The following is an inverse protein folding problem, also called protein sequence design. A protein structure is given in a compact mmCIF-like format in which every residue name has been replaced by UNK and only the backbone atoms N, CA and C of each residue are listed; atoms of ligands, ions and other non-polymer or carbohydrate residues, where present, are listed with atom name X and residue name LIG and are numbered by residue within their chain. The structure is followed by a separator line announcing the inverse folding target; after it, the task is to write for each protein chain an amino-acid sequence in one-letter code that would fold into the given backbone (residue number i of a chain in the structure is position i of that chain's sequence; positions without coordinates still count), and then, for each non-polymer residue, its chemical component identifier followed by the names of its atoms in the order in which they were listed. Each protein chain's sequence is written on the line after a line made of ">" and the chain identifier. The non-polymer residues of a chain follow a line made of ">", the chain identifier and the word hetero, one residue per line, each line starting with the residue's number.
data_IF_921795553105
#
_entry.id   IF_921795553105
#
_cell.length_a   1.000
_cell.length_b   1.000
_cell.length_c   1.000
_cell.angle_alpha   90.00
_cell.angle_beta   90.00
_cell.angle_gamma   90.00
#
_symmetry.space_group_name_H-M   'P 1'
#
loop_
_entity.id
_entity.type
_entity.pdbx_description
1 polymer ?
#
# COMPACT_ATOMS: atom_id res chain seq x y z
N UNK A 1 25.43 -58.34 -11.69
CA UNK A 1 25.27 -57.46 -10.72
C UNK A 1 24.78 -56.03 -11.71
N UNK A 2 23.27 -55.55 -11.98
CA UNK A 2 22.92 -54.47 -12.16
C UNK A 2 22.86 -53.31 -11.16
N UNK A 3 23.80 -52.26 -11.72
CA UNK A 3 23.54 -51.54 -10.87
C UNK A 3 22.68 -50.16 -10.98
N UNK A 4 21.66 -50.21 -10.36
CA UNK A 4 20.33 -49.32 -10.78
C UNK A 4 21.14 -47.85 -10.37
N UNK A 5 21.28 -46.45 -11.53
CA UNK A 5 21.26 -45.68 -11.64
C UNK A 5 20.26 -44.69 -10.73
N UNK A 6 19.87 -43.64 -10.19
CA UNK A 6 19.07 -43.23 -9.50
C UNK A 6 19.18 -41.72 -10.32
N UNK A 7 18.38 -41.51 -11.38
CA UNK A 7 18.12 -40.02 -11.48
C UNK A 7 17.44 -39.24 -10.70
N UNK A 8 17.89 -38.25 -10.24
CA UNK A 8 18.28 -36.88 -9.72
C UNK A 8 17.40 -36.11 -10.10
N UNK A 9 15.49 -35.84 -10.50
CA UNK A 9 14.66 -34.94 -10.71
C UNK A 9 15.18 -33.52 -9.77
N UNK A 10 16.00 -32.65 -10.69
CA UNK A 10 16.07 -31.46 -9.92
C UNK A 10 14.69 -30.94 -9.83
N UNK A 11 14.21 -30.72 -8.94
CA UNK A 11 12.74 -29.38 -8.55
C UNK A 11 13.36 -27.83 -9.12
N UNK A 12 12.76 -27.73 -10.29
CA UNK A 12 12.73 -26.37 -10.88
C UNK A 12 11.85 -25.56 -10.29
N UNK A 13 12.44 -25.14 -9.10
CA UNK A 13 11.03 -23.78 -8.26
C UNK A 13 11.28 -22.77 -9.23
N UNK A 14 9.88 -22.31 -9.22
CA UNK A 14 9.64 -21.10 -9.87
C UNK A 14 10.66 -19.70 -9.38
N UNK A 15 11.45 -19.11 -9.87
CA UNK A 15 11.79 -17.84 -9.73
C UNK A 15 10.53 -16.69 -9.13
N UNK A 16 10.44 -16.00 -8.29
CA UNK A 16 9.41 -15.22 -7.94
C UNK A 16 9.55 -14.36 -9.42
N UNK A 17 8.27 -13.31 -9.49
CA UNK A 17 7.90 -12.91 -10.85
C UNK A 17 8.40 -11.57 -9.85
N UNK A 18 9.68 -10.90 -11.13
CA UNK A 18 9.64 -9.41 -10.75
C UNK A 18 8.97 -8.48 -10.34
N UNK A 19 9.16 -7.88 -9.15
CA UNK A 19 8.45 -6.79 -8.60
C UNK A 19 7.72 -5.86 -9.59
N UNK A 20 6.63 -5.21 -9.51
CA UNK A 20 6.14 -4.08 -10.60
C UNK A 20 6.45 -2.38 -9.86
N UNK A 21 7.42 -1.94 -10.46
CA UNK A 21 8.01 -0.82 -10.08
C UNK A 21 7.34 0.39 -10.96
N UNK A 22 7.22 1.11 -10.22
CA UNK A 22 6.36 2.45 -10.86
C UNK A 22 6.48 3.97 -10.16
N UNK A 23 6.02 5.17 -10.55
CA UNK A 23 6.34 6.02 -10.06
C UNK A 23 4.68 6.90 -10.06
N UNK A 24 4.44 7.34 -9.11
CA UNK A 24 3.23 8.22 -9.75
C UNK A 24 3.29 10.12 -9.25
N UNK A 25 2.90 10.39 -9.67
CA UNK A 25 2.58 12.39 -9.10
C UNK A 25 1.72 12.61 -9.30
N UNK A 26 1.31 13.59 -8.48
CA UNK A 26 0.15 14.67 -8.35
C UNK A 26 0.55 16.05 -7.85
N UNK A 27 -0.11 17.23 -9.10
CA UNK A 27 0.36 18.40 -8.31
C UNK A 27 -0.39 18.93 -7.23
N UNK A 28 0.08 19.69 -6.64
CA UNK A 28 0.27 20.69 -5.57
C UNK A 28 -1.42 20.55 -5.45
N UNK A 29 -2.32 20.37 -4.07
CA UNK A 29 -4.15 19.79 -3.66
C UNK A 29 -4.90 18.90 -5.01
N UNK A 30 -3.96 18.19 -5.47
CA UNK A 30 -4.04 17.30 -6.54
C UNK A 30 -4.09 15.73 -6.04
N UNK A 31 -4.92 14.40 -6.32
CA UNK A 31 -4.50 13.50 -6.17
C UNK A 31 -4.43 12.46 -7.38
N UNK A 32 -4.06 11.77 -7.28
CA UNK A 32 -3.42 10.68 -8.67
C UNK A 32 -3.44 9.30 -8.11
N UNK A 33 -4.17 8.11 -8.45
CA UNK A 33 -4.46 6.63 -8.07
C UNK A 33 -4.45 5.96 -9.52
N UNK A 34 -3.78 4.84 -8.98
CA UNK A 34 -3.32 3.25 -9.78
C UNK A 34 -4.05 2.41 -9.84
N UNK A 35 -5.08 1.31 -9.72
CA UNK A 35 -5.74 0.21 -9.64
C UNK A 35 -4.71 -0.56 -9.98
N UNK A 36 -4.64 -1.37 -8.88
CA UNK A 36 -3.27 -2.86 -9.14
C UNK A 36 -4.31 -4.08 -9.28
N UNK A 37 -5.59 -4.09 -8.76
CA UNK A 37 -6.08 -5.80 -8.89
C UNK A 37 -7.41 -5.54 -9.53
N UNK A 38 -8.56 -6.45 -9.65
CA UNK A 38 -9.78 -6.54 -10.20
C UNK A 38 -10.47 -6.70 -8.24
N UNK A 39 -11.99 -6.18 -8.56
CA UNK A 39 -12.68 -6.51 -7.60
C UNK A 39 -12.82 -7.68 -7.22
N UNK A 40 -12.48 -7.96 -5.77
CA UNK A 40 -12.49 -9.74 -5.35
C UNK A 40 -12.86 -9.29 -3.47
N UNK A 41 -13.51 -10.69 -3.01
CA UNK A 41 -13.26 -10.84 -1.76
C UNK A 41 -12.09 -11.13 -1.10
N UNK A 42 -11.41 -11.51 -1.58
CA UNK A 42 -9.93 -11.65 -0.79
C UNK A 42 -8.68 -11.30 -1.67
N UNK A 43 -8.25 -10.35 -1.33
CA UNK A 43 -7.06 -9.65 -2.04
C UNK A 43 -5.60 -9.53 -1.26
N UNK A 44 -4.56 -9.21 -1.90
CA UNK A 44 -3.20 -8.92 -0.82
C UNK A 44 -2.76 -8.31 -1.45
N UNK A 45 -1.91 -7.05 -1.36
CA UNK A 45 -1.14 -5.97 -1.99
C UNK A 45 0.57 -5.69 -0.86
N UNK A 46 1.33 -6.72 -1.30
CA UNK A 46 2.58 -6.20 -0.70
C UNK A 46 3.89 -5.21 -1.48
N UNK A 47 4.83 -4.64 -0.83
CA UNK A 47 6.07 -4.03 -1.45
C UNK A 47 6.28 -3.11 -0.85
N UNK A 48 6.72 -2.37 -1.10
CA UNK A 48 7.58 -0.77 -0.47
C UNK A 48 6.88 0.01 -1.27
N UNK A 49 7.30 1.03 -0.26
CA UNK A 49 6.98 3.00 -1.34
C UNK A 49 7.90 3.83 -0.45
N UNK A 50 8.60 5.12 -1.30
CA UNK A 50 8.99 6.32 -0.73
C UNK A 50 8.58 7.08 -1.28
N UNK A 51 8.23 8.22 -0.89
CA UNK A 51 8.20 9.61 -1.35
C UNK A 51 9.45 10.11 -1.96
N UNK A 52 8.69 10.37 -2.63
CA UNK A 52 10.23 11.34 -3.73
C UNK A 52 10.47 12.88 -3.99
N UNK A 53 8.96 13.41 -3.92
CA UNK A 53 9.00 14.85 -4.01
C UNK A 53 7.49 15.05 -2.68
N UNK A 54 7.49 16.26 -2.06
CA UNK A 54 6.86 16.81 -1.38
C UNK A 54 6.26 18.07 -1.80
N UNK A 55 5.19 18.70 -2.61
CA UNK A 55 4.98 19.29 -3.19
C UNK A 55 3.59 19.92 -2.56
N UNK A 56 4.35 20.75 -0.95
CA UNK A 56 3.12 21.56 -0.32
C UNK A 56 2.07 22.21 -1.19
N UNK A 57 0.47 22.76 -0.77
CA UNK A 57 -0.23 23.66 -1.00
C UNK A 57 -1.39 22.84 -0.91
N UNK A 58 -2.51 24.22 -0.69
CA UNK A 58 -3.69 24.29 -0.70
C UNK A 58 -4.38 22.87 -0.29
N UNK A 59 -4.29 22.65 0.91
CA UNK A 59 -5.01 21.76 1.91
C UNK A 59 -4.64 20.47 1.81
N UNK A 60 -3.87 19.98 0.74
CA UNK A 60 -4.11 18.13 0.91
C UNK A 60 -2.73 18.00 1.24
N UNK A 61 -2.19 17.40 2.03
CA UNK A 61 -0.96 16.86 3.30
C UNK A 61 -0.01 15.83 1.66
N UNK A 62 0.88 16.06 1.13
CA UNK A 62 1.89 14.75 0.42
C UNK A 62 1.96 13.95 1.13
N UNK A 63 1.19 12.67 0.71
CA UNK A 63 1.22 11.60 0.99
C UNK A 63 1.34 10.52 -0.13
N UNK A 64 1.54 9.46 0.11
CA UNK A 64 1.20 7.92 -0.06
C UNK A 64 0.49 7.19 0.29
N UNK A 65 -0.47 6.20 -0.41
CA UNK A 65 -0.93 5.81 -0.19
C UNK A 65 -1.29 4.02 -0.73
N UNK A 66 -1.85 3.15 -0.03
CA UNK A 66 -2.11 2.13 -0.42
C UNK A 66 -3.05 1.43 -0.01
N UNK A 67 -3.60 0.72 0.02
CA UNK A 67 -5.24 0.07 0.01
C UNK A 67 -6.41 -0.51 -1.06
N UNK A 68 -7.33 -0.94 -0.16
CA UNK A 68 -8.74 -1.66 -0.95
C UNK A 68 -9.68 -0.19 -0.90
N UNK A 69 -10.47 -0.53 -2.09
CA UNK A 69 -11.72 0.00 -2.05
C UNK A 69 -12.59 -0.75 -2.53
N UNK A 70 -14.02 -0.01 -2.35
CA UNK A 70 -15.25 -0.28 -3.14
C UNK A 70 -15.79 0.80 -3.67
N UNK A 71 -16.26 0.37 -5.00
CA UNK A 71 -16.71 1.82 -5.85
C UNK A 71 -15.69 2.61 -6.34
N UNK A 72 -16.17 3.18 -7.60
CA UNK A 72 -15.54 3.86 -8.34
C UNK A 72 -15.03 5.05 -7.42
N UNK A 73 -15.77 5.71 -6.86
CA UNK A 73 -15.36 7.44 -6.29
C UNK A 73 -14.68 6.55 -4.69
N UNK A 74 -14.32 5.47 -4.05
CA UNK A 74 -13.23 5.36 -3.13
C UNK A 74 -14.03 5.80 -1.86
N UNK A 75 -15.13 6.16 -1.93
CA UNK A 75 -15.84 6.52 -0.42
C UNK A 75 -15.91 5.79 0.34
N UNK A 76 -15.34 4.02 -0.04
CA UNK A 76 -15.70 3.18 0.89
C UNK A 76 -13.82 2.49 1.06
N UNK A 77 -13.13 3.02 1.83
CA UNK A 77 -11.93 2.36 1.57
C UNK A 77 -11.36 2.03 3.01
N UNK A 78 -10.24 1.82 2.99
CA UNK A 78 -9.16 1.13 3.81
C UNK A 78 -7.84 1.96 2.99
N UNK A 79 -6.81 2.35 3.65
CA UNK A 79 -5.68 2.89 3.53
C UNK A 79 -4.35 2.64 4.28
N UNK A 80 -3.02 2.02 4.27
CA UNK A 80 -2.40 2.52 4.54
C UNK A 80 -1.62 3.77 4.06
N UNK A 81 -0.75 4.35 5.36
CA UNK A 81 -0.66 6.05 4.50
C UNK A 81 1.05 6.30 5.28
N UNK A 82 1.54 7.06 4.14
CA UNK A 82 2.65 7.79 4.26
C UNK A 82 2.54 9.61 3.81
N UNK A 83 2.61 10.38 5.46
CA UNK A 83 2.18 11.31 5.23
C UNK A 83 3.32 12.43 5.25
N UNK A 84 3.58 13.42 4.64
CA UNK A 84 4.23 14.33 5.68
C UNK A 84 3.38 15.57 6.29
N UNK A 85 2.88 16.11 7.39
CA UNK A 85 1.71 17.41 7.59
C UNK A 85 2.52 18.69 7.23
N UNK A 86 3.68 19.12 7.22
CA UNK A 86 4.34 19.98 6.82
C UNK A 86 5.50 19.88 6.33
N UNK A 87 5.48 20.89 5.26
CA UNK A 87 7.32 20.99 4.89
C UNK A 87 8.31 21.02 5.06
N UNK A 88 8.39 21.52 6.42
CA UNK A 88 9.58 21.58 7.74
C UNK A 88 9.88 20.37 8.53
N UNK A 89 8.59 19.59 8.58
CA UNK A 89 8.35 18.43 9.43
C UNK A 89 9.96 17.47 8.73
N UNK A 90 10.91 17.03 9.85
CA UNK A 90 12.11 16.46 9.37
C UNK A 90 11.66 14.44 9.16
N UNK A 91 10.56 14.12 9.35
CA UNK A 91 9.99 12.96 9.19
C UNK A 91 8.41 13.39 8.73
N UNK A 92 8.07 11.70 8.24
CA UNK A 92 6.80 11.34 7.66
C UNK A 92 6.21 10.37 8.88
N UNK A 93 4.53 10.65 8.83
CA UNK A 93 3.54 9.16 9.65
C UNK A 93 3.20 8.96 8.94
N UNK A 94 3.74 7.43 9.07
CA UNK A 94 2.99 6.09 8.58
C UNK A 94 1.90 6.03 9.93
N UNK A 95 0.23 5.27 9.09
CA UNK A 95 -0.19 5.36 9.74
C UNK A 95 -1.51 3.89 9.02
N UNK A 96 -2.37 4.22 9.04
CA UNK A 96 -3.88 3.66 8.24
C UNK A 96 -5.18 4.14 8.39
N UNK A 97 -6.34 5.12 7.76
CA UNK A 97 -7.14 5.44 7.60
C UNK A 97 -8.16 4.61 7.24
N UNK A 98 -9.59 4.42 8.08
CA UNK A 98 -10.70 4.20 7.15
C UNK A 98 -11.63 5.05 6.71
N UNK A 99 -11.93 4.98 5.60
CA UNK A 99 -12.86 6.20 5.14
C UNK A 99 -14.34 5.42 4.81
N UNK A 100 -15.53 6.00 5.23
CA UNK A 100 -16.79 5.45 5.17
C UNK A 100 -17.41 6.41 4.46
N UNK A 101 -18.03 6.29 3.41
CA UNK A 101 -19.18 7.55 2.89
C UNK A 101 -18.69 8.72 2.28
N UNK A 102 -17.45 8.54 2.37
CA UNK A 102 -16.18 9.58 1.69
C UNK A 102 -15.52 10.64 3.10
N UNK A 103 -15.74 10.13 3.90
CA UNK A 103 -15.42 10.50 5.40
C UNK A 103 -14.65 9.59 6.42
N UNK A 104 -13.78 10.20 6.61
CA UNK A 104 -12.33 9.98 8.19
C UNK A 104 -13.32 8.55 9.33
N UNK A 105 -13.65 7.78 9.19
CA UNK A 105 -14.23 6.97 10.03
C UNK A 105 -13.21 6.68 11.25
N UNK A 106 -12.08 6.50 11.12
CA UNK A 106 -11.20 5.97 11.78
C UNK A 106 -9.74 6.40 11.29
N UNK A 107 -8.43 6.90 12.22
CA UNK A 107 -7.16 7.11 11.72
C UNK A 107 -6.34 6.89 12.82
N UNK A 108 -5.41 5.77 12.78
CA UNK A 108 -4.41 5.89 13.59
C UNK A 108 -3.03 6.20 12.55
N UNK A 109 -2.21 6.61 13.59
CA UNK A 109 -0.51 6.47 13.61
C UNK A 109 -0.32 5.19 13.90
N UNK A 110 1.27 4.42 13.45
CA UNK A 110 1.73 3.70 13.40
C UNK A 110 3.64 3.96 13.74
N UNK A 111 3.86 5.24 12.91
CA UNK A 111 5.37 5.55 13.26
C UNK A 111 5.25 6.60 12.56
N UNK A 112 6.37 7.77 13.25
CA UNK A 112 7.39 8.20 12.51
C UNK A 112 8.83 8.39 12.02
N UNK A 113 8.96 8.07 10.92
CA UNK A 113 9.88 7.76 9.87
C UNK A 113 10.61 8.64 9.28
N UNK A 114 12.16 8.68 8.96
CA UNK A 114 12.46 9.53 8.42
C UNK A 114 12.22 9.98 6.87
N UNK A 115 12.10 11.40 6.44
CA UNK A 115 11.27 11.73 5.21
C UNK A 115 11.98 10.82 4.25
N UNK A 116 13.00 10.50 4.06
CA UNK A 116 13.56 9.67 2.85
C UNK A 116 13.22 7.84 2.83
N UNK A 117 12.53 7.28 4.02
CA UNK A 117 12.34 6.28 4.49
C UNK A 117 12.13 5.54 3.24
N UNK A 118 12.78 4.22 2.67
CA UNK A 118 12.12 3.58 1.95
C UNK A 118 10.73 2.30 3.32
N UNK A 119 9.57 2.45 3.02
CA UNK A 119 8.58 1.85 3.86
C UNK A 119 7.75 0.37 3.05
N UNK A 120 8.36 -0.24 3.81
CA UNK A 120 7.75 -2.02 3.59
C UNK A 120 6.50 -2.14 3.72
N UNK A 121 5.61 -2.45 3.00
CA UNK A 121 3.97 -2.85 3.72
C UNK A 121 3.82 -4.47 2.94
N UNK A 122 2.29 -4.81 3.29
CA UNK A 122 1.64 -5.90 3.39
C UNK A 122 0.07 -5.83 3.80
N UNK A 123 -0.68 -5.93 2.90
CA UNK A 123 -2.17 -5.59 3.33
C UNK A 123 -2.43 -6.46 3.01
N UNK A 124 -3.47 -6.91 3.90
CA UNK A 124 -4.62 -8.83 3.32
C UNK A 124 -6.07 -8.17 3.52
N UNK A 125 -6.64 -8.20 2.60
CA UNK A 125 -8.35 -7.83 2.75
C UNK A 125 -8.70 -9.39 2.47
N UNK A 126 -9.58 -9.62 3.65
CA UNK A 126 -9.92 -11.19 3.27
C UNK A 126 -11.72 -10.94 3.90
N UNK A 127 -12.88 -10.60 2.94
CA UNK A 127 -14.45 -10.23 3.46
C UNK A 127 -14.61 -8.95 4.41
N UNK A 128 -14.10 -8.00 4.46
CA UNK A 128 -14.42 -6.78 5.23
C UNK A 128 -13.07 -6.72 6.95
N UNK A 129 -12.39 -7.76 6.40
CA UNK A 129 -11.49 -7.66 7.61
C UNK A 129 -9.46 -7.68 6.93
N UNK A 130 -9.65 -6.66 7.47
CA UNK A 130 -8.18 -5.52 6.61
C UNK A 130 -6.97 -6.05 7.73
N UNK A 131 -5.93 -6.63 7.33
CA UNK A 131 -4.71 -7.14 8.22
C UNK A 131 -3.48 -6.25 7.16
N UNK A 132 -3.05 -5.34 8.48
CA UNK A 132 -1.75 -3.94 7.64
C UNK A 132 -0.44 -4.84 8.35
N UNK A 133 0.41 -4.48 7.93
CA UNK A 133 1.68 -4.84 8.52
C UNK A 133 2.91 -3.55 7.38
N UNK A 134 3.61 -3.10 8.12
CA UNK A 134 4.76 -2.10 8.24
C UNK A 134 5.54 -2.58 8.78
N UNK A 135 6.81 -2.31 7.73
CA UNK A 135 8.43 -3.22 8.17
C UNK A 135 8.14 -4.18 8.89
N UNK A 136 8.90 -4.55 10.19
CA UNK A 136 8.75 -5.33 10.63
C UNK A 136 7.86 -5.65 12.03
N UNK A 137 7.03 -4.34 11.98
CA UNK A 137 6.51 -4.01 13.30
C UNK A 137 4.95 -5.47 13.29
N UNK A 138 3.99 -6.09 14.33
CA UNK A 138 3.31 -6.54 14.52
C UNK A 138 2.30 -6.02 13.60
N UNK A 139 0.93 -6.65 12.91
CA UNK A 139 0.29 -6.25 12.05
C UNK A 139 -0.87 -5.58 12.82
N UNK A 140 -1.59 -5.20 12.37
CA UNK A 140 -2.98 -4.23 12.89
C UNK A 140 -3.68 -4.73 12.24
N UNK A 141 -4.77 -5.22 12.51
CA UNK A 141 -6.13 -5.71 12.24
C UNK A 141 -7.49 -4.80 12.29
N UNK A 142 -7.70 -4.08 10.95
CA UNK A 142 -9.54 -3.37 10.99
C UNK A 142 -10.07 -4.01 10.35
N UNK A 143 -11.36 -3.80 10.94
CA UNK A 143 -12.77 -4.06 10.10
C UNK A 143 -12.74 -3.25 8.91
N UNK A 144 -13.79 -3.60 8.11
CA UNK A 144 -14.19 -2.64 7.07
C UNK A 144 -15.74 -2.93 6.79
N UNK A 145 -16.65 -1.86 6.40
CA UNK A 145 -18.02 -2.18 5.93
C UNK A 145 -18.16 -2.70 4.99
N UNK A 146 -17.52 -3.22 3.89
CA UNK A 146 -17.52 -3.81 2.79
C UNK A 146 -16.27 -5.28 2.41
N UNK A 147 -17.20 -6.11 1.70
CA UNK A 147 -17.26 -7.36 1.98
C UNK A 147 -15.91 -7.83 0.30
N UNK A 148 -15.93 -6.96 -0.33
CA UNK A 148 -15.42 -7.40 -1.85
C UNK A 148 -14.80 -6.03 -2.12
N UNK A 149 -13.61 -6.04 -2.86
CA UNK A 149 -12.67 -4.80 -2.51
C UNK A 149 -11.52 -4.81 -3.71
N UNK A 150 -11.15 -3.28 -4.46
CA UNK A 150 -10.22 -3.92 -5.33
C UNK A 150 -8.76 -2.91 -4.83
N UNK A 151 -7.63 -3.34 -5.01
CA UNK A 151 -6.54 -3.37 -4.32
C UNK A 151 -5.93 -1.84 -5.36
N UNK A 152 -5.20 -0.74 -4.77
CA UNK A 152 -4.81 0.16 -5.50
C UNK A 152 -3.81 0.91 -4.80
N UNK A 153 -2.73 2.04 -5.68
CA UNK A 153 -2.12 3.03 -4.78
C UNK A 153 -2.38 4.31 -5.35
N UNK A 154 -2.20 5.39 -4.46
CA UNK A 154 -2.14 6.53 -5.07
C UNK A 154 -0.81 7.76 -4.05
N UNK A 155 -0.93 8.39 -4.32
CA UNK A 155 -0.46 10.11 -4.25
C UNK A 155 -0.61 11.05 -4.03
N UNK A 156 -0.93 12.16 -3.49
CA UNK A 156 -1.57 13.72 -3.43
C UNK A 156 -0.58 14.66 -2.86
N UNK A 157 -0.19 15.35 -3.55
CA UNK A 157 0.68 16.84 -3.81
C UNK A 157 2.35 16.15 -3.52
N UNK A 158 2.33 15.26 -4.63
CA UNK A 158 3.72 15.01 -4.36
C UNK A 158 4.47 13.80 -5.53
N UNK A 159 5.13 13.08 -5.16
CA UNK A 159 5.66 12.62 -5.90
C UNK A 159 6.35 10.95 -5.02
N UNK A 160 5.50 9.96 -5.30
CA UNK A 160 6.07 8.51 -4.89
C UNK A 160 6.43 7.67 -5.77
N UNK A 161 7.01 6.43 -5.31
CA UNK A 161 8.14 5.47 -5.67
C UNK A 161 7.41 4.21 -5.22
N UNK A 162 6.67 3.48 -5.77
CA UNK A 162 6.20 2.24 -5.66
C UNK A 162 6.89 0.86 -5.97
N UNK A 163 7.53 -0.23 -5.42
CA UNK A 163 7.57 -1.22 -5.76
C UNK A 163 6.27 -2.55 -5.61
N UNK A 164 5.67 -3.17 -5.94
CA UNK A 164 4.90 -4.08 -5.65
C UNK A 164 5.02 -5.36 -5.75
N UNK A 165 5.04 -5.98 -5.08
CA UNK A 165 5.25 -7.29 -5.42
C UNK A 165 3.57 -8.05 -6.02
N UNK A 166 3.99 -8.86 -7.37
CA UNK A 166 3.39 -9.76 -7.96
C UNK A 166 2.10 -10.51 -7.27
#
# INVERSE_FOLDING_TARGET
>A
MLRAGALAIAAFLPLPAPADAFTLSAHPGYYNAKTLGSVASKATVSGSLRIVQFNGGNGWPPGAYVGFHQGPDRDQSVQFVVIRNKESDPYVVAGYRVIEGGKEAKVASLANLPVDSVVRFALVFDKGVVTLQMNDQSPVTVRVPFTEAASYVSVSSGTAEFKVDP
#
